data_IF_343712764239
#
_entry.id   IF_343712764239
#
_cell.length_a   1.000
_cell.length_b   1.000
_cell.length_c   1.000
_cell.angle_alpha   90.00
_cell.angle_beta   90.00
_cell.angle_gamma   90.00
#
_symmetry.space_group_name_H-M   'P 1'
#
loop_
_entity.id
_entity.type
_entity.pdbx_description
1 polymer ?
#
# COMPACT_ATOMS: atom_id res chain seq x y z
N UNK A 1 -4.26 -13.42 0.63
CA UNK A 1 -5.13 -12.35 0.09
C UNK A 1 -4.35 -11.03 0.06
N UNK A 2 -5.02 -9.93 -0.10
CA UNK A 2 -4.32 -8.62 -0.14
C UNK A 2 -4.88 -7.70 0.95
N UNK A 3 -4.24 -7.68 2.09
CA UNK A 3 -4.69 -6.85 3.24
C UNK A 3 -4.70 -5.34 2.94
N UNK A 4 -3.64 -4.82 2.36
CA UNK A 4 -3.55 -3.36 2.04
C UNK A 4 -4.50 -2.96 0.90
N UNK A 5 -5.22 -1.90 1.07
CA UNK A 5 -6.15 -1.43 -0.01
C UNK A 5 -5.59 -0.12 -0.59
N UNK A 6 -5.38 -0.06 -1.87
CA UNK A 6 -4.81 1.16 -2.50
C UNK A 6 -5.62 2.43 -2.14
N UNK A 7 -5.00 3.59 -2.09
CA UNK A 7 -5.70 4.86 -1.76
C UNK A 7 -6.44 5.45 -2.98
N UNK A 8 -7.35 6.36 -2.75
CA UNK A 8 -8.08 6.97 -3.90
C UNK A 8 -7.22 8.09 -4.48
N UNK A 9 -7.62 8.66 -5.59
CA UNK A 9 -6.81 9.75 -6.20
C UNK A 9 -6.77 10.95 -5.25
N UNK A 10 -7.86 11.21 -4.58
CA UNK A 10 -7.91 12.37 -3.64
C UNK A 10 -6.96 12.13 -2.46
N UNK A 11 -6.75 10.89 -2.10
CA UNK A 11 -5.85 10.61 -0.94
C UNK A 11 -4.47 11.24 -1.17
N UNK A 12 -3.87 11.77 -0.14
CA UNK A 12 -2.54 12.42 -0.23
C UNK A 12 -1.48 11.49 -0.84
N UNK A 13 -0.51 12.04 -1.51
CA UNK A 13 0.55 11.21 -2.14
C UNK A 13 1.30 10.43 -1.05
N UNK A 14 1.25 10.91 0.17
CA UNK A 14 1.95 10.18 1.27
C UNK A 14 1.31 8.80 1.41
N UNK A 15 0.03 8.73 1.19
CA UNK A 15 -0.65 7.42 1.30
C UNK A 15 -0.06 6.46 0.28
N UNK A 16 0.26 6.95 -0.89
CA UNK A 16 0.83 6.07 -1.94
C UNK A 16 2.17 5.52 -1.42
N UNK A 17 2.97 6.34 -0.79
CA UNK A 17 4.26 5.83 -0.27
C UNK A 17 4.00 4.72 0.75
N UNK A 18 3.07 4.93 1.64
CA UNK A 18 2.74 3.88 2.65
C UNK A 18 2.23 2.63 1.92
N UNK A 19 1.43 2.80 0.90
CA UNK A 19 0.91 1.61 0.18
C UNK A 19 2.11 0.79 -0.32
N UNK A 20 3.09 1.45 -0.89
CA UNK A 20 4.28 0.71 -1.37
C UNK A 20 4.92 0.00 -0.17
N UNK A 21 4.96 0.67 0.95
CA UNK A 21 5.55 0.05 2.16
C UNK A 21 4.75 -1.20 2.53
N UNK A 22 3.45 -1.11 2.54
CA UNK A 22 2.62 -2.30 2.87
C UNK A 22 2.77 -3.35 1.77
N UNK A 23 2.81 -2.92 0.54
CA UNK A 23 2.97 -3.89 -0.58
C UNK A 23 4.28 -4.65 -0.39
N UNK A 24 5.31 -3.98 0.02
CA UNK A 24 6.61 -4.68 0.24
C UNK A 24 6.40 -5.77 1.28
N UNK A 25 5.63 -5.48 2.30
CA UNK A 25 5.37 -6.52 3.33
C UNK A 25 4.70 -7.73 2.68
N UNK A 26 3.80 -7.49 1.76
CA UNK A 26 3.10 -8.60 1.07
C UNK A 26 4.11 -9.56 0.45
N UNK A 27 5.06 -9.04 -0.28
CA UNK A 27 6.06 -9.92 -0.91
C UNK A 27 6.84 -10.69 0.17
N UNK A 28 7.32 -10.02 1.18
CA UNK A 28 8.06 -10.73 2.25
C UNK A 28 7.06 -11.62 3.00
N UNK A 29 5.86 -11.13 3.16
CA UNK A 29 4.81 -11.91 3.86
C UNK A 29 4.43 -13.12 3.01
N UNK A 30 4.36 -12.96 1.71
CA UNK A 30 3.98 -14.09 0.83
C UNK A 30 2.73 -14.77 1.37
#
# INVERSE_FOLDING_TARGET
>A
PFPPTPPGEEAPVEDLIRFYNDLQQYLNVV
#
